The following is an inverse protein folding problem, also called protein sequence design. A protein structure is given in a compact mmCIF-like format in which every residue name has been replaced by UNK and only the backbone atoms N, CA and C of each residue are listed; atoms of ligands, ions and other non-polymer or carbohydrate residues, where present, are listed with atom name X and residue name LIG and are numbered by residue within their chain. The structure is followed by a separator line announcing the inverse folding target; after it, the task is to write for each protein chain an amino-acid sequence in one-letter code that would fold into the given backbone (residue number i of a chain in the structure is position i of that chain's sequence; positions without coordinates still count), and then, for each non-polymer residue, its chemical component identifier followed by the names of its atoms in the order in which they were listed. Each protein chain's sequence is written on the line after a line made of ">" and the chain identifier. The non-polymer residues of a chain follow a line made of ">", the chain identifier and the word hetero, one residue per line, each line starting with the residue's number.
data_IF_192927670565
#
_entry.id   IF_192927670565
#
_cell.length_a   1.000
_cell.length_b   1.000
_cell.length_c   1.000
_cell.angle_alpha   90.00
_cell.angle_beta   90.00
_cell.angle_gamma   90.00
#
_symmetry.space_group_name_H-M   'P 1'
#
loop_
_entity.id
_entity.type
_entity.pdbx_description
1 polymer ?
#
# COMPACT_ATOMS: atom_id res chain seq x y z
N UNK A 1 20.61 -5.97 8.67
CA UNK A 1 19.43 -6.71 8.50
C UNK A 1 18.90 -5.72 7.28
N UNK A 2 19.12 -6.81 5.96
CA UNK A 2 18.62 -6.26 4.75
C UNK A 2 17.67 -6.82 3.85
N UNK A 3 16.49 -6.93 4.63
CA UNK A 3 15.14 -7.51 4.59
C UNK A 3 14.06 -6.77 3.88
N UNK A 4 14.08 -5.33 3.95
CA UNK A 4 13.08 -4.69 4.21
C UNK A 4 13.34 -3.26 3.14
N UNK A 5 13.22 -4.02 1.70
CA UNK A 5 12.37 -2.92 0.72
C UNK A 5 12.27 -3.58 -0.49
N UNK A 6 11.68 -4.67 -0.87
CA UNK A 6 11.43 -5.32 -1.88
C UNK A 6 10.34 -4.64 -2.57
N UNK A 7 9.76 -3.86 -2.07
CA UNK A 7 8.00 -3.57 -2.66
C UNK A 7 8.76 -2.70 -3.82
N UNK A 8 9.54 -1.34 -3.66
CA UNK A 8 9.76 -0.68 -4.34
C UNK A 8 10.48 -1.13 -5.49
N UNK A 9 11.51 -2.16 -5.61
CA UNK A 9 12.23 -2.67 -6.77
C UNK A 9 11.11 -3.34 -7.62
N UNK A 10 10.19 -4.43 -6.95
CA UNK A 10 9.15 -5.34 -7.71
C UNK A 10 8.46 -4.22 -8.30
N UNK A 11 7.83 -3.08 -8.11
CA UNK A 11 6.98 -1.81 -8.23
C UNK A 11 7.63 -1.34 -10.08
N UNK A 12 9.05 -1.13 -9.71
CA UNK A 12 9.36 -0.80 -10.88
C UNK A 12 9.93 -1.70 -11.67
N UNK A 13 10.33 -3.00 -11.80
CA UNK A 13 10.44 -3.81 -12.61
C UNK A 13 8.95 -4.56 -13.29
N UNK A 14 7.82 -4.25 -12.75
CA UNK A 14 5.98 -4.44 -13.41
C UNK A 14 6.07 -3.25 -14.21
N UNK A 15 6.71 -2.47 -13.93
CA UNK A 15 6.63 -0.92 -14.43
C UNK A 15 7.04 -0.76 -15.79
N UNK A 16 8.15 -2.07 -16.08
CA UNK A 16 8.79 -2.48 -17.76
C UNK A 16 8.09 -2.80 -18.68
N UNK A 17 6.67 -3.40 -17.48
CA UNK A 17 5.80 -4.14 -18.59
C UNK A 17 4.68 -2.92 -19.41
N UNK A 18 4.34 -3.12 -20.23
CA UNK A 18 3.91 -2.42 -21.16
C UNK A 18 1.88 -2.93 -20.51
N UNK A 19 1.68 -2.70 -19.36
CA UNK A 19 0.94 -3.06 -18.27
C UNK A 19 0.72 -1.65 -17.37
N UNK A 20 -0.47 -1.23 -16.64
CA UNK A 20 -0.77 -0.66 -16.20
C UNK A 20 -0.79 -0.83 -14.42
N UNK A 21 -0.24 -0.13 -13.50
CA UNK A 21 -0.29 -0.68 -12.63
C UNK A 21 -1.43 0.41 -11.11
N UNK A 22 -2.15 -0.69 -10.92
CA UNK A 22 -3.20 0.27 -10.19
C UNK A 22 -3.52 0.77 -8.77
N UNK A 23 -3.71 1.30 -8.20
CA UNK A 23 -3.93 1.67 -7.05
C UNK A 23 -4.87 2.13 -6.42
N UNK A 24 -5.77 1.09 -5.59
CA UNK A 24 -7.09 1.68 -4.85
C UNK A 24 -6.61 1.81 -3.45
N UNK A 25 -6.99 3.38 -3.40
CA UNK A 25 -6.42 3.42 -1.86
C UNK A 25 -7.30 4.64 -1.36
N UNK A 26 -8.76 4.66 -0.71
CA UNK A 26 -10.07 4.84 -0.29
C UNK A 26 -9.11 5.74 0.71
N UNK A 27 -9.31 6.93 0.80
CA UNK A 27 -9.00 8.29 1.42
C UNK A 27 -7.30 8.79 1.16
N UNK A 28 -6.60 7.85 0.83
CA UNK A 28 -5.16 8.79 0.60
C UNK A 28 -5.36 9.33 -1.24
N UNK A 29 -4.21 10.18 -1.20
CA UNK A 29 -4.23 10.85 -2.90
C UNK A 29 -2.68 9.97 -2.84
N UNK A 30 -2.28 9.05 -4.18
CA UNK A 30 -0.85 8.74 -4.55
C UNK A 30 0.09 9.94 -4.94
N UNK A 31 1.31 10.09 -4.17
CA UNK A 31 2.02 11.60 -4.63
C UNK A 31 2.37 11.08 -6.06
N UNK A 32 2.17 12.19 -6.55
CA UNK A 32 2.85 11.92 -7.89
C UNK A 32 4.20 12.10 -8.39
N UNK A 33 4.79 13.35 -7.11
CA UNK A 33 5.90 13.58 -6.59
C UNK A 33 6.98 12.11 -6.32
N UNK A 34 6.30 11.51 -5.13
CA UNK A 34 6.72 10.19 -5.24
C UNK A 34 6.46 9.05 -5.92
N UNK A 35 5.67 9.03 -6.87
CA UNK A 35 6.24 8.28 -7.87
C UNK A 35 6.89 8.27 -9.12
N UNK A 36 7.03 9.52 -9.29
CA UNK A 36 8.46 9.89 -10.18
C UNK A 36 9.59 9.70 -9.69
N UNK A 37 9.79 10.66 -7.99
CA UNK A 37 11.22 10.29 -7.58
C UNK A 37 11.67 8.84 -7.56
N UNK A 38 10.33 7.81 -6.89
CA UNK A 38 10.77 6.02 -7.13
C UNK A 38 10.50 5.61 -8.52
N UNK A 39 10.98 6.02 -9.58
CA UNK A 39 11.57 5.55 -10.95
C UNK A 39 10.30 4.96 -11.15
N UNK A 40 8.55 4.96 -10.78
CA UNK A 40 7.23 4.36 -11.65
C UNK A 40 7.59 4.99 -12.74
N UNK A 41 6.72 4.73 -13.41
CA UNK A 41 6.34 4.84 -15.08
C UNK A 41 5.45 5.99 -14.85
N UNK A 42 5.00 7.27 -14.48
CA UNK A 42 3.98 8.12 -14.41
C UNK A 42 2.75 7.87 -15.61
N UNK A 43 2.81 7.83 -16.51
CA UNK A 43 2.07 7.68 -17.80
C UNK A 43 1.72 6.11 -17.54
N UNK A 44 1.75 5.51 -16.95
CA UNK A 44 0.94 4.00 -16.99
C UNK A 44 0.51 3.52 -15.18
N UNK A 45 0.69 4.41 -14.65
CA UNK A 45 -0.08 4.35 -13.11
C UNK A 45 -1.21 5.06 -13.18
N UNK A 46 -2.49 3.83 -12.52
CA UNK A 46 -3.99 4.85 -12.07
C UNK A 46 -4.15 4.73 -10.53
N UNK A 47 -4.81 5.65 -10.66
CA UNK A 47 -5.22 5.34 -9.06
C UNK A 47 -6.79 6.24 -8.98
N UNK A 48 -6.77 5.25 -8.08
CA UNK A 48 -8.68 5.46 -7.65
C UNK A 48 -8.43 5.92 -5.90
N UNK A 49 -9.23 7.17 -5.76
CA UNK A 49 -9.39 7.73 -4.46
C UNK A 49 -10.53 7.42 -3.35
N UNK A 50 -11.48 7.35 -4.85
CA UNK A 50 -12.87 7.32 -4.11
C UNK A 50 -14.01 6.17 -4.33
N UNK A 51 -12.96 4.88 -3.90
CA UNK A 51 -13.46 3.82 -3.71
C UNK A 51 -13.75 3.90 -2.47
N UNK A 52 -15.52 3.20 -2.66
CA UNK A 52 -15.65 2.60 -0.98
C UNK A 52 -15.21 1.28 -0.53
N UNK A 53 -14.82 1.10 1.12
CA UNK A 53 -13.89 0.19 1.24
C UNK A 53 -14.34 -1.05 0.92
N UNK A 54 -15.93 -1.31 0.89
CA UNK A 54 -16.93 -2.25 0.42
C UNK A 54 -16.57 -2.91 -0.77
N UNK A 55 -16.02 -2.09 -1.67
CA UNK A 55 -16.17 -2.32 -2.98
C UNK A 55 -14.42 -2.62 -3.77
N UNK A 56 -13.70 -2.36 -2.56
CA UNK A 56 -12.14 -2.27 -3.08
C UNK A 56 -11.74 -3.87 -3.18
N UNK A 57 -12.34 -4.77 -2.79
CA UNK A 57 -12.19 -6.38 -3.04
C UNK A 57 -12.38 -6.82 -4.61
N UNK A 58 -13.91 -6.49 -4.69
CA UNK A 58 -14.44 -7.00 -6.03
C UNK A 58 -13.55 -5.55 -6.91
N UNK A 59 -13.20 -4.69 -6.64
CA UNK A 59 -12.88 -3.91 -7.93
C UNK A 59 -11.31 -4.38 -8.02
N UNK A 60 -10.63 -4.92 -7.17
CA UNK A 60 -9.04 -5.47 -6.98
C UNK A 60 -9.82 -6.90 -8.20
N UNK A 61 -10.31 -7.95 -8.04
CA UNK A 61 -10.56 -8.74 -8.48
C UNK A 61 -11.31 -8.72 -9.95
N UNK A 62 -11.89 -7.91 -10.65
CA UNK A 62 -12.37 -7.45 -11.98
C UNK A 62 -10.53 -6.47 -12.34
N UNK A 63 -10.62 -6.16 -11.68
CA UNK A 63 -8.94 -4.96 -12.17
C UNK A 63 -8.27 -6.39 -12.65
N UNK A 64 -7.89 -7.38 -12.02
CA UNK A 64 -6.89 -8.79 -12.09
C UNK A 64 -6.70 -9.31 -13.41
N UNK A 65 -8.42 -9.64 -13.48
CA UNK A 65 -8.81 -10.44 -14.54
C UNK A 65 -9.19 -10.26 -15.95
N UNK A 66 -8.62 -8.47 -15.85
CA UNK A 66 -8.76 -7.52 -17.17
C UNK A 66 -7.30 -8.30 -18.00
N UNK A 67 -6.47 -8.56 -17.38
CA UNK A 67 -4.78 -8.75 -17.91
C UNK A 67 -4.22 -6.98 -18.29
N UNK A 68 -4.93 -6.34 -18.28
CA UNK A 68 -4.51 -4.90 -18.52
C UNK A 68 -3.22 -4.22 -17.36
N UNK A 69 -3.59 -5.08 -16.01
CA UNK A 69 -2.41 -4.15 -15.19
C UNK A 69 -1.77 -5.33 -14.62
N UNK A 70 -0.48 -4.79 -14.59
CA UNK A 70 0.98 -5.88 -13.96
C UNK A 70 0.71 -5.78 -12.62
N UNK A 71 0.35 -5.13 -12.16
CA UNK A 71 0.37 -4.76 -10.53
C UNK A 71 -1.28 -4.24 -9.83
N UNK A 72 -2.06 -4.52 -9.18
CA UNK A 72 -3.10 -4.48 -8.32
C UNK A 72 -2.64 -4.00 -7.13
N UNK A 73 -2.98 -2.99 -6.06
CA UNK A 73 -2.59 -2.76 -5.16
C UNK A 73 -3.46 -2.15 -4.26
N UNK A 74 -4.67 -2.74 -3.24
CA UNK A 74 -5.53 -2.27 -2.50
C UNK A 74 -5.58 -2.01 -1.36
N UNK A 75 -6.37 -1.14 -0.46
CA UNK A 75 -6.19 -1.21 1.13
C UNK A 75 -7.67 -1.56 1.53
N UNK A 76 -7.09 -2.68 2.50
CA UNK A 76 -8.17 -3.62 2.63
C UNK A 76 -8.20 -3.28 4.01
N UNK A 77 -9.53 -2.82 5.02
CA UNK A 77 -9.39 -2.61 6.43
C UNK A 77 -9.74 -4.13 7.30
N UNK A 78 -10.43 -4.65 6.77
CA UNK A 78 -11.24 -6.14 7.59
C UNK A 78 -10.31 -7.25 6.63
N UNK A 79 -9.74 -8.20 7.80
CA UNK A 79 -9.53 -9.64 7.09
C UNK A 79 -10.63 -10.31 5.90
N UNK A 80 -9.56 -10.57 5.50
CA UNK A 80 -10.52 -11.37 3.88
C UNK A 80 -10.57 -13.01 4.67
N UNK A 81 -11.60 -13.21 4.28
CA UNK A 81 -11.93 -14.77 4.60
C UNK A 81 -11.14 -15.62 3.30
N UNK A 82 -11.28 -16.62 3.20
CA UNK A 82 -10.36 -18.03 2.87
C UNK A 82 -10.97 -17.69 0.92
N UNK A 83 -12.21 -17.95 1.05
CA UNK A 83 -12.77 -17.16 -0.19
C UNK A 83 -12.46 -16.47 -1.19
N UNK A 84 -12.47 -15.10 0.01
CA UNK A 84 -11.70 -13.91 -0.91
C UNK A 84 -10.48 -14.08 -1.39
N UNK A 85 -9.17 -14.39 -0.32
CA UNK A 85 -7.96 -14.99 -0.93
C UNK A 85 -8.50 -15.76 -2.12
N UNK A 86 -9.22 -16.94 -2.10
CA UNK A 86 -9.07 -17.58 -3.18
C UNK A 86 -9.64 -17.11 -4.89
N UNK A 87 -10.48 -15.88 -4.65
CA UNK A 87 -10.90 -15.51 -5.77
C UNK A 87 -10.15 -14.30 -6.06
N UNK A 88 -8.74 -14.08 -5.50
CA UNK A 88 -8.44 -13.12 -5.73
C UNK A 88 -6.93 -13.67 -6.49
N UNK A 89 -6.42 -14.75 -5.99
CA UNK A 89 -5.36 -15.66 -6.28
C UNK A 89 -5.94 -15.97 -7.96
N UNK A 90 -7.03 -16.68 -7.36
CA UNK A 90 -7.76 -17.21 -9.19
C UNK A 90 -7.71 -15.71 -10.45
N UNK A 91 -8.14 -14.56 -9.85
CA UNK A 91 -8.07 -13.70 -10.96
C UNK A 91 -6.58 -12.91 -10.79
N UNK A 92 -6.05 -13.45 -10.32
CA UNK A 92 -4.22 -12.97 -10.45
C UNK A 92 -3.71 -13.62 -11.48
N UNK A 93 -3.66 -15.30 -11.31
CA UNK A 93 -3.34 -15.91 -12.20
C UNK A 93 -4.38 -15.81 -13.57
N UNK A 94 -5.56 -15.45 -13.73
CA UNK A 94 -5.95 -15.37 -15.38
C UNK A 94 -5.51 -14.08 -15.40
N UNK A 95 -5.75 -12.89 -14.95
CA UNK A 95 -4.68 -12.09 -15.27
C UNK A 95 -3.18 -11.97 -15.59
N UNK A 96 -2.46 -12.88 -15.42
CA UNK A 96 -0.85 -12.89 -15.07
C UNK A 96 -0.73 -11.80 -14.25
N UNK A 97 -1.46 -10.93 -13.45
CA UNK A 97 -1.14 -9.80 -12.57
C UNK A 97 -0.73 -10.36 -11.15
N UNK A 98 0.08 -9.19 -9.92
CA UNK A 98 0.26 -9.19 -9.38
C UNK A 98 -0.68 -8.38 -8.22
N UNK A 99 -1.06 -8.85 -6.84
CA UNK A 99 -2.31 -8.34 -6.31
C UNK A 99 -1.31 -8.05 -4.80
N UNK A 100 -1.85 -6.64 -4.80
CA UNK A 100 -1.14 -6.77 -2.95
C UNK A 100 -2.58 -5.76 -2.15
N UNK A 101 -2.49 -6.62 -0.87
CA UNK A 101 -3.33 -5.91 0.39
C UNK A 101 -2.57 -5.36 0.80
N UNK A 102 -2.96 -4.17 1.36
CA UNK A 102 -2.28 -3.57 2.51
C UNK A 102 -2.93 -2.93 3.42
N UNK A 103 -2.71 -2.98 4.37
CA UNK A 103 -3.31 -2.58 5.54
C UNK A 103 -3.07 -1.69 6.28
N UNK A 104 -3.90 -0.33 6.90
CA UNK A 104 -3.47 0.42 7.36
C UNK A 104 -2.72 -0.11 8.86
N UNK A 105 -1.60 0.53 8.93
CA UNK A 105 -0.88 0.08 10.66
C UNK A 105 -1.92 1.07 11.55
N UNK A 106 -2.22 0.34 12.25
CA UNK A 106 -3.15 1.12 13.72
C UNK A 106 -1.83 1.38 14.32
N UNK A 107 -1.35 2.71 14.42
CA UNK A 107 -0.39 3.19 15.47
C UNK A 107 -1.17 3.65 16.57
N UNK A 108 -1.09 2.46 17.63
CA UNK A 108 -1.75 2.57 19.19
C UNK A 108 -1.04 3.89 19.72
N UNK A 109 -1.77 5.17 19.83
CA UNK A 109 -1.73 6.24 20.23
C UNK A 109 -1.08 5.67 21.85
N UNK A 110 0.10 5.43 22.17
CA UNK A 110 0.42 5.29 23.13
C UNK A 110 0.30 6.73 24.39
N UNK A 111 -0.88 6.76 25.37
CA UNK A 111 -1.22 7.65 25.86
C UNK A 111 0.13 8.60 26.47
N UNK A 112 0.54 9.60 25.13
CA UNK A 112 1.04 11.11 26.14
C UNK A 112 1.10 11.48 27.04
N UNK A 113 1.53 10.59 28.18
CA UNK A 113 2.11 11.11 29.70
C UNK A 113 3.45 11.27 29.48
N UNK A 114 4.36 12.23 28.82
CA UNK A 114 5.36 12.54 29.22
C UNK A 114 5.25 13.40 30.80
N UNK A 115 5.39 12.39 31.65
CA UNK A 115 6.04 12.97 32.95
C UNK A 115 7.19 14.12 33.03
N UNK A 116 6.89 15.22 33.20
CA UNK A 116 7.25 16.45 32.96
C UNK A 116 8.13 16.35 34.52
N UNK A 117 9.01 15.63 34.81
CA UNK A 117 10.04 14.96 35.95
C UNK A 117 11.42 15.03 35.64
N UNK A 118 12.33 16.00 34.84
CA UNK A 118 13.51 16.53 34.90
C UNK A 118 13.90 17.63 36.00
N UNK A 119 13.67 17.62 37.06
CA UNK A 119 14.43 18.34 37.83
C UNK A 119 15.74 18.06 37.76
N UNK A 120 16.61 18.83 37.09
CA UNK A 120 17.74 18.53 36.90
C UNK A 120 18.64 19.82 38.14
N UNK A 121 18.99 19.42 39.25
CA UNK A 121 19.16 19.97 40.37
C UNK A 121 20.96 20.15 39.85
N UNK A 122 21.56 21.56 39.31
CA UNK A 122 22.84 21.76 39.28
C UNK A 122 23.55 22.19 40.66
N UNK A 123 24.31 21.20 41.22
CA UNK A 123 24.84 21.68 42.29
C UNK A 123 26.53 22.29 42.15
N UNK A 124 26.38 23.56 41.47
CA UNK A 124 27.89 24.37 41.66
C UNK A 124 28.21 24.71 42.82
N UNK A 125 28.53 23.96 43.19
CA UNK A 125 29.37 24.41 44.74
C UNK A 125 30.72 25.24 44.78
N UNK A 126 30.35 26.79 44.89
CA UNK A 126 31.04 27.32 44.91
C UNK A 126 31.91 27.93 46.44
#
# INVERSE_FOLDING_TARGET
>A
MMTQLLLLPLLQQLGQQERWQLWLTPQQKLSRQWVQASGLPLSKVMHVSQILPEMTLESMIRALRTGNYSVVIGWVTEELSEDEHHRLTIAAEEGNAMGFIMRPVRTTSLPTRQFSGLKIHSNLYH
#
